data_IF_895568724819
#
_entry.id   IF_895568724819
#
_cell.length_a   1.000
_cell.length_b   1.000
_cell.length_c   1.000
_cell.angle_alpha   90.00
_cell.angle_beta   90.00
_cell.angle_gamma   90.00
#
_symmetry.space_group_name_H-M   'P 1'
#
loop_
_entity.id
_entity.type
_entity.pdbx_description
1 polymer ?
#
# COMPACT_ATOMS: atom_id res chain seq x y z
N UNK A 1 10.77 0.00 3.28
CA UNK A 1 9.47 -0.26 4.27
C UNK A 1 9.76 0.88 5.51
N UNK A 2 10.65 -0.07 6.46
CA UNK A 2 10.99 0.60 7.64
C UNK A 2 11.21 2.10 8.12
N UNK A 3 11.93 2.71 7.11
CA UNK A 3 12.03 3.80 7.03
C UNK A 3 10.65 4.64 7.13
N UNK A 4 9.99 4.62 6.09
CA UNK A 4 8.11 4.40 5.99
C UNK A 4 7.57 4.61 7.71
N UNK A 5 7.86 3.90 8.08
CA UNK A 5 7.45 3.17 9.19
C UNK A 5 7.74 3.60 10.55
N UNK A 6 9.20 4.16 10.41
CA UNK A 6 9.59 5.18 11.94
C UNK A 6 9.98 6.53 11.55
N UNK A 7 9.11 7.30 10.45
CA UNK A 7 8.76 8.66 10.12
C UNK A 7 7.44 8.75 10.20
N UNK A 8 6.91 8.49 9.92
CA UNK A 8 4.94 7.87 10.13
C UNK A 8 4.69 7.93 11.72
N UNK A 9 5.66 7.34 12.52
CA UNK A 9 5.49 6.69 14.04
C UNK A 9 5.86 8.51 14.28
N UNK A 10 7.12 8.80 13.76
CA UNK A 10 7.53 10.32 14.71
C UNK A 10 6.72 11.38 14.00
N UNK A 11 6.47 11.54 12.90
CA UNK A 11 4.76 12.58 12.80
C UNK A 11 3.62 12.60 13.89
N UNK A 12 3.62 11.13 14.23
CA UNK A 12 2.46 10.85 15.22
C UNK A 12 2.52 11.24 16.46
N UNK A 13 3.98 11.25 16.81
CA UNK A 13 4.22 11.39 18.62
C UNK A 13 4.49 13.02 18.42
N UNK A 14 4.83 13.62 17.10
CA UNK A 14 5.67 14.94 16.84
C UNK A 14 4.14 15.77 16.73
N UNK A 15 2.68 15.50 16.48
CA UNK A 15 1.33 16.14 16.42
C UNK A 15 0.71 16.03 17.54
N UNK A 16 1.14 15.30 18.51
CA UNK A 16 0.52 14.68 19.87
C UNK A 16 -0.58 13.64 19.63
N UNK A 17 -0.05 12.84 19.10
CA UNK A 17 -1.31 11.79 18.50
C UNK A 17 -1.84 10.54 19.99
N UNK A 18 -2.99 10.69 19.87
CA UNK A 18 -3.24 9.78 20.79
C UNK A 18 -4.59 8.92 20.28
N UNK A 19 -5.21 8.08 21.49
CA UNK A 19 -5.81 7.21 20.88
C UNK A 19 -7.30 6.97 19.99
N UNK A 20 -7.36 8.83 20.22
CA UNK A 20 -8.12 9.01 18.76
C UNK A 20 -7.41 9.13 17.20
N UNK A 21 -6.06 9.14 16.87
CA UNK A 21 -5.58 8.77 15.63
C UNK A 21 -6.49 7.87 15.10
N UNK A 22 -7.15 7.70 13.89
CA UNK A 22 -6.92 6.41 12.99
C UNK A 22 -6.01 6.34 12.14
N UNK A 23 -5.18 5.34 11.86
CA UNK A 23 -4.70 4.90 10.82
C UNK A 23 -5.02 4.13 9.58
N UNK A 24 -5.64 4.98 7.98
CA UNK A 24 -5.62 4.64 6.65
C UNK A 24 -4.35 4.43 5.68
N UNK A 25 -4.33 3.62 5.35
CA UNK A 25 -2.90 3.39 4.56
C UNK A 25 -3.55 2.94 2.80
N UNK A 26 -2.94 2.83 2.06
CA UNK A 26 -3.10 2.67 0.59
C UNK A 26 -1.91 2.37 0.03
N UNK A 27 -1.70 0.77 -0.69
CA UNK A 27 -0.42 0.69 -1.24
C UNK A 27 0.63 0.26 -0.09
N UNK A 28 1.55 1.41 -0.59
CA UNK A 28 3.11 1.14 0.26
C UNK A 28 2.66 1.57 1.43
N UNK A 29 1.78 2.78 1.68
CA UNK A 29 1.00 3.50 2.76
C UNK A 29 0.38 2.38 3.67
N UNK A 30 -0.47 1.14 3.25
CA UNK A 30 -1.05 -0.04 3.59
C UNK A 30 0.22 -0.96 4.65
N UNK A 31 1.37 -0.97 3.20
CA UNK A 31 1.90 -2.07 4.19
C UNK A 31 3.10 -1.26 5.09
N UNK A 32 3.08 -0.10 5.15
CA UNK A 32 3.91 0.66 6.32
C UNK A 32 2.83 1.21 7.62
N UNK A 33 1.81 0.76 7.12
CA UNK A 33 0.17 0.50 8.32
C UNK A 33 0.91 -0.43 8.78
N UNK A 34 0.95 -1.62 8.41
CA UNK A 34 0.69 -2.97 9.35
C UNK A 34 2.39 -2.83 10.23
N UNK A 35 3.00 -2.38 9.76
CA UNK A 35 4.41 -2.00 10.06
C UNK A 35 4.57 -1.40 11.37
N UNK A 36 3.60 0.09 11.35
CA UNK A 36 3.50 0.66 12.26
C UNK A 36 2.42 0.31 13.54
N UNK A 37 1.51 -0.59 13.46
CA UNK A 37 0.39 -1.00 14.35
C UNK A 37 1.60 -2.55 14.81
N UNK A 38 2.47 -2.88 14.53
CA UNK A 38 3.08 -4.28 14.80
C UNK A 38 4.26 -3.19 15.73
N UNK A 39 5.01 -2.30 15.17
CA UNK A 39 5.86 -1.54 16.26
C UNK A 39 5.45 -1.19 17.35
N UNK A 40 4.35 0.03 17.22
CA UNK A 40 3.60 0.55 18.35
C UNK A 40 1.95 0.31 18.46
N UNK A 41 1.91 -0.94 19.12
CA UNK A 41 0.21 -1.31 19.31
C UNK A 41 -0.68 -0.24 19.82
N UNK A 42 0.05 0.69 21.05
CA UNK A 42 -0.54 1.58 21.44
C UNK A 42 -0.89 2.72 20.67
N UNK A 43 -0.09 3.55 19.77
CA UNK A 43 -0.44 4.33 18.85
C UNK A 43 -1.50 4.05 18.02
N UNK A 44 -2.03 2.94 17.60
CA UNK A 44 -3.60 3.16 16.54
C UNK A 44 -4.09 1.92 17.18
N UNK A 45 -5.22 2.16 17.91
CA UNK A 45 -6.42 1.20 18.18
C UNK A 45 -6.77 0.37 16.77
N UNK A 46 -6.99 1.11 16.10
CA UNK A 46 -7.70 0.32 14.84
C UNK A 46 -7.05 0.75 13.31
N UNK A 47 -6.89 0.37 12.41
CA UNK A 47 -6.07 0.34 11.43
C UNK A 47 -6.90 -0.12 9.90
N UNK A 48 -7.41 0.36 8.84
CA UNK A 48 -7.34 0.45 7.36
C UNK A 48 -6.07 0.25 6.55
N UNK A 49 -6.34 -1.05 5.66
CA UNK A 49 -5.62 -0.51 4.67
C UNK A 49 -6.80 -1.21 3.73
N UNK A 50 -6.10 -0.29 2.22
CA UNK A 50 -6.52 -0.27 1.13
C UNK A 50 -5.69 -1.07 0.24
N UNK A 51 -6.67 -2.10 -0.95
CA UNK A 51 -5.61 -2.50 -1.96
C UNK A 51 -4.28 -3.88 -1.65
N UNK A 52 -3.69 -3.32 -0.24
CA UNK A 52 -2.81 -4.36 -0.24
C UNK A 52 -3.18 -5.03 0.88
N UNK A 53 -2.85 -6.31 0.57
CA UNK A 53 -3.50 -7.27 1.55
C UNK A 53 -2.12 -7.35 2.93
N UNK A 54 -1.90 -7.80 3.87
CA UNK A 54 -1.08 -8.44 4.72
C UNK A 54 -0.10 -9.66 4.11
N UNK A 55 1.52 -9.53 3.93
CA UNK A 55 2.65 -10.03 2.69
C UNK A 55 2.34 -11.29 2.78
N UNK A 56 1.76 -11.36 4.15
CA UNK A 56 1.57 -13.55 4.55
C UNK A 56 0.49 -14.16 3.83
N UNK A 57 -0.48 -13.07 3.64
CA UNK A 57 -2.09 -13.62 2.46
C UNK A 57 -1.80 -14.20 1.28
N UNK A 58 -0.40 -12.81 0.93
CA UNK A 58 -0.43 -13.33 -0.37
C UNK A 58 0.35 -14.90 -1.02
N UNK A 59 1.07 -15.48 -0.12
CA UNK A 59 1.53 -16.68 0.14
C UNK A 59 2.50 -16.74 -1.37
N UNK A 60 2.81 -17.96 -1.21
CA UNK A 60 3.31 -17.99 -2.99
C UNK A 60 2.80 -17.73 -3.98
N UNK A 61 1.68 -16.79 -4.25
CA UNK A 61 0.74 -16.95 -5.15
C UNK A 61 1.21 -15.46 -5.57
N UNK A 62 2.12 -14.69 -4.69
CA UNK A 62 2.98 -13.25 -5.72
C UNK A 62 3.80 -13.71 -6.45
N UNK A 63 4.53 -15.22 -6.44
CA UNK A 63 5.13 -15.23 -7.72
C UNK A 63 4.50 -15.86 -8.59
N UNK A 64 3.07 -16.53 -8.63
CA UNK A 64 2.28 -16.85 -9.97
C UNK A 64 2.40 -16.22 -11.54
N UNK A 65 2.49 -16.91 -12.57
CA UNK A 65 2.84 -15.79 -13.77
C UNK A 65 2.09 -14.72 -13.81
N UNK A 66 0.32 -14.95 -13.35
CA UNK A 66 -0.42 -14.06 -13.60
C UNK A 66 -0.30 -12.58 -12.77
N UNK A 67 0.29 -12.89 -11.59
CA UNK A 67 0.84 -11.86 -10.38
C UNK A 67 2.25 -11.24 -11.18
N UNK A 68 3.03 -11.71 -11.01
CA UNK A 68 4.16 -11.57 -12.33
C UNK A 68 3.95 -10.81 -13.31
N UNK A 69 3.37 -10.96 -14.00
CA UNK A 69 2.70 -10.05 -15.34
C UNK A 69 2.45 -8.81 -14.76
N UNK A 70 1.43 -8.59 -13.76
CA UNK A 70 0.89 -7.82 -13.19
C UNK A 70 2.29 -6.61 -12.80
N UNK A 71 2.89 -7.23 -12.28
CA UNK A 71 3.88 -6.99 -11.19
C UNK A 71 5.40 -6.70 -11.90
N UNK A 72 5.32 -6.30 -13.95
CA UNK A 72 6.42 -6.27 -14.31
C UNK A 72 7.00 -4.83 -14.06
N UNK A 73 6.60 -3.89 -13.35
CA UNK A 73 7.15 -2.49 -13.35
C UNK A 73 8.06 -2.32 -12.15
N UNK A 74 8.00 -3.62 -11.28
CA UNK A 74 8.51 -4.19 -9.88
C UNK A 74 10.29 -4.61 -10.47
N UNK A 75 10.09 -5.40 -11.64
CA UNK A 75 11.30 -5.97 -12.07
C UNK A 75 11.95 -4.97 -12.91
N UNK A 76 10.91 -4.38 -13.52
CA UNK A 76 11.72 -3.30 -14.37
C UNK A 76 12.61 -1.87 -13.90
N UNK A 77 11.88 -1.47 -12.61
CA UNK A 77 12.09 -0.75 -11.84
C UNK A 77 13.72 -0.99 -10.98
N UNK A 78 14.48 -2.10 -11.06
CA UNK A 78 15.69 -2.65 -10.56
C UNK A 78 16.30 -1.98 -11.70
N UNK A 79 16.17 -2.02 -13.11
CA UNK A 79 17.24 -0.76 -13.95
C UNK A 79 17.63 0.05 -13.49
N UNK A 80 18.44 0.61 -12.62
CA UNK A 80 19.00 2.08 -12.52
C UNK A 80 19.43 2.62 -13.04
N UNK A 81 18.86 3.74 -13.50
CA UNK A 81 19.62 4.50 -15.00
C UNK A 81 18.84 4.97 -15.71
N UNK A 82 17.89 3.79 -16.09
CA UNK A 82 16.78 3.60 -17.62
C UNK A 82 15.18 3.32 -16.65
N UNK A 83 15.15 3.35 -15.29
CA UNK A 83 13.88 3.45 -15.08
C UNK A 83 13.29 4.58 -14.69
N UNK A 84 14.27 5.36 -14.40
CA UNK A 84 14.19 6.78 -14.00
C UNK A 84 13.68 7.79 -15.19
N UNK A 85 14.25 7.47 -16.04
CA UNK A 85 14.29 8.43 -17.50
C UNK A 85 12.87 7.92 -17.77
N UNK A 86 12.70 6.46 -17.62
CA UNK A 86 11.26 6.24 -18.58
C UNK A 86 10.27 6.65 -18.14
N UNK A 87 10.35 6.43 -16.21
CA UNK A 87 8.99 7.02 -15.65
C UNK A 87 9.18 8.32 -15.74
N UNK A 88 9.75 9.01 -15.84
CA UNK A 88 9.46 10.61 -15.71
C UNK A 88 8.87 11.17 -17.46
N UNK A 89 9.02 10.19 -18.60
CA UNK A 89 8.41 10.68 -19.58
C UNK A 89 7.06 10.32 -19.67
N UNK A 90 5.94 11.31 -20.24
CA UNK A 90 4.59 10.96 -20.88
C UNK A 90 4.53 9.80 -20.86
N UNK A 91 3.18 9.18 -20.50
CA UNK A 91 2.66 7.37 -21.05
C UNK A 91 3.28 6.41 -19.90
N UNK A 92 4.03 6.07 -19.51
CA UNK A 92 4.23 5.19 -18.55
C UNK A 92 3.59 5.42 -17.41
N UNK A 93 3.37 6.36 -16.46
CA UNK A 93 2.32 6.66 -15.33
C UNK A 93 0.61 6.19 -16.15
N UNK A 94 0.79 6.70 -16.87
CA UNK A 94 -0.83 6.48 -17.49
C UNK A 94 -1.45 5.24 -18.04
N UNK A 95 -0.65 4.41 -18.43
CA UNK A 95 -0.18 3.23 -18.59
C UNK A 95 -0.68 2.34 -17.60
N UNK A 96 0.02 2.35 -16.89
CA UNK A 96 0.36 1.80 -15.33
C UNK A 96 -1.18 1.60 -14.26
N UNK A 97 -1.64 2.94 -14.15
CA UNK A 97 -2.71 3.25 -13.80
C UNK A 97 -3.72 2.65 -14.76
N UNK A 98 -3.66 2.90 -15.41
CA UNK A 98 -4.93 2.22 -16.64
C UNK A 98 -5.01 0.52 -16.15
N UNK A 99 -3.93 -0.02 -16.20
CA UNK A 99 -3.29 -1.47 -16.13
C UNK A 99 -3.98 -1.37 -14.52
N UNK A 100 -3.71 -0.66 -13.42
CA UNK A 100 -4.22 -1.29 -12.20
C UNK A 100 -5.21 -0.64 -12.16
N UNK A 101 -6.50 0.42 -12.18
CA UNK A 101 -7.46 0.96 -12.62
C UNK A 101 -8.60 0.68 -13.77
N UNK A 102 -8.53 0.05 -14.26
CA UNK A 102 -9.40 -0.13 -15.65
C UNK A 102 -10.61 0.32 -15.46
N UNK A 103 -10.73 1.73 -16.50
CA UNK A 103 -11.64 2.55 -17.06
C UNK A 103 -11.87 3.65 -15.53
N UNK A 104 -10.69 3.53 -14.73
CA UNK A 104 -10.54 5.01 -14.23
C UNK A 104 -9.67 6.39 -15.10
N UNK A 105 -10.57 7.53 -14.76
CA UNK A 105 -10.05 8.63 -15.19
C UNK A 105 -8.77 9.33 -14.42
N UNK A 106 -7.88 8.82 -14.80
CA UNK A 106 -6.66 9.13 -13.34
C UNK A 106 -5.69 10.53 -14.13
N UNK A 107 -5.96 11.49 -14.80
CA UNK A 107 -5.57 12.39 -15.75
C UNK A 107 -4.97 13.64 -14.47
N UNK A 108 -6.10 14.21 -13.93
CA UNK A 108 -5.76 14.62 -12.66
C UNK A 108 -4.94 14.07 -11.57
N UNK A 109 -5.01 13.10 -10.73
CA UNK A 109 -3.91 12.10 -9.82
C UNK A 109 -2.32 12.46 -10.70
N UNK A 110 -2.68 11.95 -12.31
CA UNK A 110 -0.91 12.07 -12.86
C UNK A 110 -0.28 13.29 -12.82
N UNK A 111 -1.77 14.37 -12.88
CA UNK A 111 -0.88 15.55 -13.25
C UNK A 111 -0.67 16.35 -12.09
N UNK A 112 -0.92 15.95 -10.65
CA UNK A 112 -0.30 16.15 -9.33
C UNK A 112 0.90 15.19 -9.00
N UNK A 113 0.85 14.37 -9.89
CA UNK A 113 2.15 13.67 -9.18
C UNK A 113 3.84 13.86 -10.26
N UNK A 114 3.57 14.41 -11.15
CA UNK A 114 4.42 15.04 -12.37
C UNK A 114 4.42 16.67 -11.65
N UNK A 115 3.87 17.24 -10.87
CA UNK A 115 4.18 18.50 -10.01
C UNK A 115 5.29 18.07 -9.27
N UNK A 116 5.24 16.97 -8.88
CA UNK A 116 6.10 16.83 -6.97
C UNK A 116 7.04 15.60 -7.75
N UNK A 117 7.34 15.40 -8.62
CA UNK A 117 8.09 14.07 -8.88
C UNK A 117 8.42 14.57 -10.23
N UNK A 118 10.30 14.68 -10.06
CA UNK A 118 11.34 15.12 -10.72
C UNK A 118 12.36 14.32 -10.88
N UNK A 119 13.89 14.98 -11.46
CA UNK A 119 14.79 13.96 -12.02
C UNK A 119 15.45 13.95 -10.63
N UNK A 120 15.36 14.93 -9.25
CA UNK A 120 16.08 15.04 -8.04
C UNK A 120 15.64 13.98 -7.36
N UNK A 121 13.97 13.50 -7.50
CA UNK A 121 13.32 12.53 -6.23
C UNK A 121 12.79 11.77 -7.03
N UNK A 122 12.62 11.41 -8.24
CA UNK A 122 12.38 10.15 -9.12
C UNK A 122 13.09 8.90 -8.20
N UNK A 123 14.04 9.14 -7.73
CA UNK A 123 15.03 7.64 -7.61
C UNK A 123 14.28 7.43 -6.28
N UNK A 124 13.50 8.40 -5.20
CA UNK A 124 13.07 7.80 -3.60
C UNK A 124 12.02 7.20 -3.81
N UNK A 125 11.30 7.51 -5.31
CA UNK A 125 9.87 7.08 -5.14
C UNK A 125 9.93 4.91 -5.73
N UNK A 126 11.41 5.36 -6.55
CA UNK A 126 11.80 3.45 -7.12
C UNK A 126 12.41 2.78 -5.57
N UNK A 127 13.22 3.62 -4.82
CA UNK A 127 14.04 3.09 -3.86
C UNK A 127 13.35 1.64 -2.81
N UNK A 128 11.99 2.13 -2.31
CA UNK A 128 11.17 1.00 -2.03
C UNK A 128 10.80 -0.34 -2.80
N UNK A 129 11.32 -0.01 -4.22
CA UNK A 129 10.83 -1.16 -4.91
C UNK A 129 12.72 -1.93 -4.94
N UNK A 130 13.74 -1.13 -4.92
CA UNK A 130 14.81 -1.69 -5.10
C UNK A 130 15.57 -2.61 -3.89
N UNK A 131 14.96 -1.81 -2.80
CA UNK A 131 15.02 -2.22 -1.40
C UNK A 131 14.87 -3.63 -1.40
N UNK A 132 13.38 -4.11 -1.35
CA UNK A 132 13.24 -5.36 -1.53
C UNK A 132 13.60 -6.39 -1.92
N UNK A 133 14.86 -6.15 -3.57
CA UNK A 133 15.63 -7.52 -3.87
C UNK A 133 17.34 -7.09 -3.53
N UNK A 134 17.46 -5.66 -3.04
CA UNK A 134 19.02 -5.55 -2.96
C UNK A 134 18.94 -4.81 -2.02
N UNK A 135 19.68 -5.54 -0.51
CA UNK A 135 19.71 -4.96 0.30
C UNK A 135 20.78 -3.34 1.03
N UNK A 136 21.27 -3.08 -0.35
CA UNK A 136 22.43 -1.70 -0.59
C UNK A 136 21.11 -0.65 -0.70
N UNK A 137 20.09 -0.69 -1.12
CA UNK A 137 18.68 0.33 -0.82
C UNK A 137 18.02 0.29 0.60
N UNK A 138 18.45 -0.71 1.29
CA UNK A 138 17.68 -0.07 2.48
C UNK A 138 18.32 0.04 3.64
N UNK A 139 17.51 1.07 4.05
CA UNK A 139 18.28 1.68 5.47
C UNK A 139 18.30 0.08 6.59
N UNK A 140 19.69 -0.36 6.91
CA UNK A 140 20.54 -0.89 8.08
C UNK A 140 19.64 -0.56 9.38
N UNK A 141 19.32 0.96 9.64
CA UNK A 141 19.41 1.30 11.03
C UNK A 141 17.45 0.94 11.01
N UNK A 142 16.86 1.03 9.81
CA UNK A 142 15.20 0.65 10.22
C UNK A 142 15.10 -0.74 9.66
N UNK A 143 15.47 -1.78 9.71
CA UNK A 143 15.28 -3.25 9.49
C UNK A 143 14.64 -3.80 10.90
N UNK A 144 14.31 -3.05 11.78
CA UNK A 144 13.48 -3.98 12.56
C UNK A 144 11.48 -3.68 12.37
N UNK A 145 11.68 -2.43 12.06
CA UNK A 145 10.35 -1.70 11.58
C UNK A 145 10.40 -2.21 10.35
N UNK A 146 10.99 -2.82 9.14
CA UNK A 146 10.56 -3.11 7.83
C UNK A 146 10.43 -4.99 8.55
N UNK A 147 10.81 -5.46 9.16
CA UNK A 147 10.23 -6.57 9.34
C UNK A 147 9.02 -6.69 10.17
N UNK A 148 9.11 -6.01 11.04
CA UNK A 148 7.30 -5.61 11.38
C UNK A 148 6.46 -5.79 10.21
N UNK A 149 6.57 -4.92 8.97
CA UNK A 149 5.18 -5.07 8.29
C UNK A 149 5.35 -6.02 7.53
N UNK A 150 5.87 -7.26 7.93
CA UNK A 150 5.67 -8.57 7.18
C UNK A 150 4.81 -9.63 8.39
N UNK A 151 4.56 -8.97 9.30
CA UNK A 151 3.88 -9.39 10.46
C UNK A 151 2.37 -8.84 10.16
N UNK A 152 1.39 -9.84 10.70
CA UNK A 152 -0.36 -10.02 10.73
C UNK A 152 -0.29 -8.44 11.49
N UNK A 153 -1.24 -8.01 11.75
CA UNK A 153 -1.74 -6.76 12.14
C UNK A 153 -2.10 -7.13 13.52
N UNK A 154 -1.76 -6.87 14.82
CA UNK A 154 -2.08 -6.78 16.00
C UNK A 154 -3.58 -6.23 16.48
N UNK A 155 -4.01 -5.58 15.93
CA UNK A 155 -5.10 -4.67 16.05
C UNK A 155 -6.41 -4.79 15.45
N UNK A 156 -7.77 -4.40 15.66
CA UNK A 156 -8.63 -5.09 14.70
C UNK A 156 -8.08 -4.00 13.35
N UNK A 157 -8.66 -4.79 12.12
CA UNK A 157 -8.16 -4.26 10.57
C UNK A 157 -9.18 -4.41 9.64
N UNK A 158 -9.30 -3.02 9.21
CA UNK A 158 -10.71 -3.32 8.10
C UNK A 158 -9.85 -3.32 6.58
N UNK A 159 -9.64 -4.06 5.85
CA UNK A 159 -8.92 -4.41 4.71
C UNK A 159 -10.28 -4.51 3.83
N UNK A 160 -9.83 -3.47 2.49
CA UNK A 160 -10.55 -3.05 1.09
C UNK A 160 -9.83 -3.24 0.86
N UNK A 161 -10.64 -4.55 -0.94
CA UNK A 161 -10.12 -4.42 -2.05
C UNK A 161 -10.57 -4.50 -2.91
N UNK A 162 -10.23 -3.60 -4.15
CA UNK A 162 -10.79 -3.30 -5.49
C UNK A 162 -11.07 -4.87 -6.44
N UNK A 163 -12.35 -5.49 -6.83
CA UNK A 163 -12.30 -6.36 -7.52
C UNK A 163 -12.01 -6.93 -8.76
N UNK A 164 -11.79 -5.35 -9.19
CA UNK A 164 -10.71 -5.26 -10.65
C UNK A 164 -9.26 -5.04 -10.58
N UNK A 165 -8.60 -4.87 -9.65
CA UNK A 165 -7.62 -4.66 -9.12
C UNK A 165 -6.54 -5.14 -9.82
N UNK A 166 -5.74 -4.33 -10.93
CA UNK A 166 -4.77 -4.81 -11.91
C UNK A 166 -3.10 -4.71 -11.38
N UNK A 167 -3.15 -4.31 -10.08
CA UNK A 167 -1.98 -4.01 -9.65
C UNK A 167 -1.51 -5.47 -8.32
N UNK A 168 -2.51 -5.98 -7.54
CA UNK A 168 -2.86 -7.40 -7.19
C UNK A 168 -4.33 -7.74 -7.22
N UNK A 169 -4.22 -8.93 -8.05
CA UNK A 169 -4.76 -9.92 -8.57
C UNK A 169 -6.24 -10.39 -7.46
N UNK A 170 -7.19 -10.25 -7.46
CA UNK A 170 -8.31 -10.54 -6.45
C UNK A 170 -8.47 -12.65 -6.58
N UNK A 171 -7.62 -13.06 -7.51
CA UNK A 171 -7.16 -14.36 -7.38
C UNK A 171 -6.15 -14.92 -6.41
N UNK A 172 -5.45 -13.72 -5.35
CA UNK A 172 -4.59 -13.99 -4.69
C UNK A 172 -5.48 -13.69 -2.88
N UNK A 173 -6.58 -13.80 -3.19
CA UNK A 173 -7.54 -12.95 -1.70
C UNK A 173 -7.98 -14.14 -1.08
N UNK A 174 -8.13 -15.21 -1.40
CA UNK A 174 -9.22 -15.98 -0.65
C UNK A 174 -8.99 -16.65 0.42
N UNK A 175 -7.52 -16.35 1.13
CA UNK A 175 -7.55 -16.33 2.86
C UNK A 175 -7.31 -14.82 3.82
N UNK A 176 -7.40 -13.95 2.79
CA UNK A 176 -6.79 -12.36 3.34
C UNK A 176 -7.27 -12.59 5.24
N UNK A 177 -8.49 -13.05 5.03
CA UNK A 177 -8.94 -13.03 6.89
C UNK A 177 -8.23 -13.68 7.45
N UNK A 178 -8.17 -15.36 7.14
CA UNK A 178 -6.79 -15.85 8.11
C UNK A 178 -5.70 -14.86 8.61
N UNK A 179 -5.56 -13.89 7.91
CA UNK A 179 -4.35 -12.93 8.08
C UNK A 179 -4.53 -11.96 8.81
N UNK A 180 -6.40 -11.81 9.21
CA UNK A 180 -6.44 -10.14 9.85
C UNK A 180 -6.90 -10.87 11.53
N UNK A 181 -6.04 -11.32 12.50
CA UNK A 181 -6.49 -12.17 13.45
C UNK A 181 -7.02 -11.70 14.72
N UNK A 182 -7.37 -10.45 14.81
CA UNK A 182 -8.00 -9.25 15.83
C UNK A 182 -9.59 -9.64 15.55
N UNK A 183 -10.18 -9.98 16.95
CA UNK A 183 -11.16 -9.41 16.92
C UNK A 183 -12.10 -8.16 16.06
N UNK A 184 -12.91 -7.80 15.68
CA UNK A 184 -13.75 -6.59 14.54
C UNK A 184 -12.88 -6.27 13.62
N UNK A 185 -11.89 -7.41 13.07
CA UNK A 185 -11.31 -7.07 11.68
C UNK A 185 -12.77 -7.65 10.42
N UNK A 186 -12.52 -6.99 9.44
CA UNK A 186 -13.02 -7.07 8.48
C UNK A 186 -12.21 -6.94 6.99
N UNK A 187 -12.78 -8.25 6.44
CA UNK A 187 -12.32 -8.43 4.77
C UNK A 187 -13.44 -8.02 3.94
N UNK A 188 -13.28 -6.88 2.87
CA UNK A 188 -14.43 -6.16 1.71
C UNK A 188 -13.93 -6.19 0.19
N UNK A 189 -14.30 -6.99 -0.40
CA UNK A 189 -14.25 -7.28 -1.74
C UNK A 189 -14.79 -5.67 -2.20
N UNK A 190 -14.55 -5.12 -3.49
CA UNK A 190 -15.31 -3.88 -3.69
C UNK A 190 -15.61 -3.74 -5.49
N UNK A 191 -16.75 -4.86 -5.48
CA UNK A 191 -17.19 -4.54 -6.90
C UNK A 191 -17.17 -3.92 -7.98
N UNK A 192 -16.43 -4.00 -9.06
CA UNK A 192 -16.57 -2.90 -10.20
C UNK A 192 -15.05 -1.63 -10.31
N UNK A 193 -14.55 -2.32 -8.89
CA UNK A 193 -13.63 -0.88 -8.53
C UNK A 193 -11.70 -1.56 -8.91
N UNK A 194 -10.96 -0.73 -8.88
CA UNK A 194 -9.49 -1.20 -9.47
C UNK A 194 -8.60 -1.32 -7.76
N UNK A 195 -7.39 -0.58 -8.32
CA UNK A 195 -6.41 -0.28 -7.21
C UNK A 195 -6.56 0.60 -6.55
N UNK A 196 -6.93 2.07 -7.06
CA UNK A 196 -7.19 3.78 -6.61
C UNK A 196 -8.54 3.22 -5.97
N UNK A 197 -9.17 2.36 -4.69
CA UNK A 197 -10.51 2.28 -4.32
C UNK A 197 -11.34 3.61 -4.18
N UNK A 198 -10.07 4.62 -3.46
CA UNK A 198 -10.61 5.67 -2.50
C UNK A 198 -10.95 6.98 -3.44
N UNK A 199 -9.85 6.55 -4.42
CA UNK A 199 -10.26 7.79 -6.00
C UNK A 199 -11.38 7.33 -6.85
N UNK A 200 -11.59 5.60 -7.04
CA UNK A 200 -12.45 6.11 -7.89
C UNK A 200 -14.06 5.54 -7.84
N UNK A 201 -14.12 5.64 -5.95
CA UNK A 201 -15.49 5.54 -5.22
C UNK A 201 -15.03 6.17 -3.95
N UNK A 202 -14.72 7.02 -3.62
CA UNK A 202 -14.67 8.09 -2.50
C UNK A 202 -15.29 7.89 -1.57
N UNK A 203 -16.97 8.10 -2.00
CA UNK A 203 -18.06 8.20 -0.98
C UNK A 203 -18.29 7.25 -0.50
N UNK A 204 -18.23 5.95 -1.58
CA UNK A 204 -18.59 4.63 -0.97
C UNK A 204 -17.35 4.11 -0.02
N UNK A 205 -16.08 4.37 -0.10
CA UNK A 205 -15.31 4.41 0.70
C UNK A 205 -15.09 4.58 2.09
N UNK A 206 -15.15 5.73 1.88
CA UNK A 206 -15.26 6.71 3.01
C UNK A 206 -16.58 6.32 3.94
N UNK A 207 -17.82 5.96 3.47
CA UNK A 207 -18.63 5.37 3.92
C UNK A 207 -18.71 4.35 4.79
N UNK A 208 -18.27 3.16 4.26
CA UNK A 208 -17.78 1.74 4.50
C UNK A 208 -16.58 2.00 5.94
N UNK A 209 -15.28 2.59 5.55
CA UNK A 209 -14.74 2.89 6.79
C UNK A 209 -15.83 3.91 7.98
N UNK A 210 -15.89 4.61 7.90
CA UNK A 210 -16.72 5.51 8.95
C UNK A 210 -17.96 4.59 9.48
N UNK A 211 -18.41 3.83 8.84
CA UNK A 211 -19.09 2.73 9.33
C UNK A 211 -18.69 1.65 10.11
N UNK A 212 -17.91 0.99 9.69
CA UNK A 212 -16.50 0.22 10.52
C UNK A 212 -16.35 0.91 12.20
N UNK A 213 -15.52 2.31 11.48
CA UNK A 213 -15.13 2.94 12.90
C UNK A 213 -16.19 3.43 13.93
N UNK A 214 -17.83 3.26 13.69
CA UNK A 214 -18.39 3.61 14.49
C UNK A 214 -18.66 2.29 15.15
N UNK A 215 -18.78 1.37 14.96
CA UNK A 215 -19.20 0.12 15.27
C UNK A 215 -18.14 -0.28 16.55
N UNK A 216 -17.43 0.66 17.19
CA UNK A 216 -16.28 0.34 18.57
C UNK A 216 -17.31 0.53 19.96
#
# INVERSE_FOLDING_TARGET
>A
MGTYVRYILAEYAARGGDDRAVLIGHDWGANAGYGMVATNRSAFRRYVALAVPPTAALGSGIFSYAQLKRSFYIWFIQQVGLAESVLLEPGFWESLWSDWSPGYDATEDIAMLRRYIDAANIADVLSPYRASFNPEFADPACLAEAAASLTSPPVPTLYLHGANDGAIGADLLDGVAEHLPCAGSSFQMVDGVGHFLHLERPAEIAATIVGWLADD
#
